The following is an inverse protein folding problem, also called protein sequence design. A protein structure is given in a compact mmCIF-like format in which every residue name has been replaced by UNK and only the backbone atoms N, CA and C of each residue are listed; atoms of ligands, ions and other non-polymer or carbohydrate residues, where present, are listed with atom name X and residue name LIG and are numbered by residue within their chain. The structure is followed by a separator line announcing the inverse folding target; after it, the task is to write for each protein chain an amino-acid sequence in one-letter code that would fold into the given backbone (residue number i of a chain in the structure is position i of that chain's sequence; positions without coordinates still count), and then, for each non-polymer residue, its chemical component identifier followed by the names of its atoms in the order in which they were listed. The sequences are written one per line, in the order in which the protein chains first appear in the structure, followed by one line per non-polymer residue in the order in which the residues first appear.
data_IF_605431465354
#
_entry.id   IF_605431465354
#
_cell.length_a   1.000
_cell.length_b   1.000
_cell.length_c   1.000
_cell.angle_alpha   90.00
_cell.angle_beta   90.00
_cell.angle_gamma   90.00
#
_symmetry.space_group_name_H-M   'P 1'
#
loop_
_entity.id
_entity.type
_entity.pdbx_description
1 polymer ?
#
# COMPACT_ATOMS: atom_id res chain seq x y z
N UNK A 1 19.09 -3.51 15.17
CA UNK A 1 17.36 -3.49 14.65
C UNK A 1 16.47 -4.71 14.38
N UNK A 2 15.15 -4.99 14.14
CA UNK A 2 14.64 -6.20 13.85
C UNK A 2 13.24 -5.71 13.06
N UNK A 3 13.39 -6.82 11.98
CA UNK A 3 12.20 -6.89 10.70
C UNK A 3 11.41 -7.38 10.93
N UNK A 4 10.25 -7.75 11.12
CA UNK A 4 9.10 -8.55 11.40
C UNK A 4 8.44 -8.62 10.25
N UNK A 5 7.49 -9.61 9.29
CA UNK A 5 6.44 -9.58 8.54
C UNK A 5 5.87 -10.48 9.22
N UNK A 6 4.47 -9.94 9.24
CA UNK A 6 2.93 -10.34 9.99
C UNK A 6 2.38 -10.64 9.29
N UNK A 7 2.32 -10.96 7.59
CA UNK A 7 1.87 -11.46 6.31
C UNK A 7 0.48 -9.97 6.27
N UNK A 8 -0.93 -11.27 5.90
CA UNK A 8 -1.94 -10.00 5.31
C UNK A 8 -2.96 -10.04 6.85
N UNK A 9 -2.97 -8.38 6.61
CA UNK A 9 -3.71 -7.38 7.82
C UNK A 9 -4.59 -6.63 6.93
N UNK A 10 -5.96 -6.34 7.80
CA UNK A 10 -6.31 -5.04 7.28
C UNK A 10 -6.04 -3.99 7.50
N UNK A 11 -6.00 -2.97 6.87
CA UNK A 11 -5.45 -2.14 7.41
C UNK A 11 -6.64 -0.59 7.06
N UNK A 12 -7.26 -0.18 8.38
CA UNK A 12 -8.48 0.95 8.43
C UNK A 12 -8.93 1.78 7.73
N UNK A 13 -9.81 1.97 7.31
CA UNK A 13 -9.97 3.54 6.53
C UNK A 13 -9.54 4.67 7.36
N UNK A 14 -8.67 5.50 6.62
CA UNK A 14 -8.33 6.72 7.27
C UNK A 14 -8.44 7.68 6.50
N UNK A 15 -9.00 9.05 7.50
CA UNK A 15 -9.10 10.30 6.84
C UNK A 15 -7.40 10.66 7.04
N UNK A 16 -6.87 11.75 6.13
CA UNK A 16 -5.75 12.57 6.39
C UNK A 16 -5.95 13.64 5.81
N UNK A 17 -4.72 14.44 6.18
CA UNK A 17 -4.00 16.17 5.34
C UNK A 17 -3.06 15.30 5.23
N UNK A 18 -2.83 15.87 3.65
CA UNK A 18 -1.04 15.65 2.98
C UNK A 18 -1.05 16.71 2.27
N UNK A 19 0.80 17.12 2.47
CA UNK A 19 1.30 17.84 1.34
C UNK A 19 2.03 16.66 0.66
N UNK A 20 2.44 16.98 -0.54
CA UNK A 20 2.88 16.72 -1.66
C UNK A 20 3.75 16.80 -2.12
N UNK A 21 5.00 16.15 -2.14
CA UNK A 21 6.49 16.75 -2.89
C UNK A 21 7.40 16.01 -3.55
N UNK A 22 8.28 16.45 -4.08
CA UNK A 22 9.25 15.68 -5.13
C UNK A 22 10.78 16.36 -4.50
N UNK A 23 11.30 15.64 -4.22
CA UNK A 23 13.25 15.52 -4.30
C UNK A 23 13.80 14.47 -4.14
N UNK A 24 14.98 14.72 -3.91
CA UNK A 24 16.35 13.63 -4.39
C UNK A 24 16.46 12.58 -3.10
N UNK A 25 16.45 11.05 -3.18
CA UNK A 25 17.06 10.62 -1.67
C UNK A 25 17.93 11.01 -0.83
N UNK A 26 18.77 11.90 -1.37
CA UNK A 26 19.54 12.96 -0.11
C UNK A 26 18.75 13.48 0.71
N UNK A 27 18.04 14.55 0.24
CA UNK A 27 17.07 16.04 1.23
C UNK A 27 15.74 15.07 1.34
N UNK A 28 15.81 13.55 1.30
CA UNK A 28 14.18 13.05 1.69
C UNK A 28 13.73 12.99 3.33
N UNK A 29 15.27 13.10 4.10
CA UNK A 29 14.69 13.64 5.31
C UNK A 29 14.23 15.00 5.96
N UNK A 30 15.48 15.92 5.35
CA UNK A 30 15.05 17.58 5.40
C UNK A 30 13.68 17.75 4.99
N UNK A 31 13.44 17.07 3.62
CA UNK A 31 12.18 17.52 3.09
C UNK A 31 10.96 17.21 3.78
N UNK A 32 10.76 15.61 3.85
CA UNK A 32 9.85 14.99 4.97
C UNK A 32 9.23 15.61 6.25
N UNK A 33 10.28 16.31 7.19
CA UNK A 33 10.82 17.05 8.33
C UNK A 33 9.66 18.69 7.96
N UNK A 34 10.22 19.55 7.38
CA UNK A 34 9.91 20.18 6.62
C UNK A 34 8.14 20.13 6.46
N UNK A 35 7.81 19.32 6.31
CA UNK A 35 6.21 18.58 5.27
C UNK A 35 5.77 18.39 6.57
N UNK A 36 6.58 18.14 7.62
CA UNK A 36 5.52 17.25 9.02
C UNK A 36 5.24 18.51 9.83
N UNK A 37 6.48 19.34 9.85
CA UNK A 37 6.09 20.66 10.68
C UNK A 37 4.96 21.60 9.97
N UNK A 38 5.03 21.56 8.81
CA UNK A 38 3.84 22.50 8.21
C UNK A 38 2.48 21.61 8.57
N UNK A 39 2.41 20.86 8.16
CA UNK A 39 1.25 20.44 8.38
C UNK A 39 0.76 20.11 10.06
N UNK A 40 1.47 19.99 11.02
CA UNK A 40 1.56 20.55 12.24
C UNK A 40 0.93 21.59 12.40
N UNK A 41 1.35 22.75 11.91
CA UNK A 41 1.14 23.79 11.97
C UNK A 41 -0.18 24.62 11.39
N UNK A 42 -0.06 23.68 10.46
CA UNK A 42 -2.02 23.72 10.12
C UNK A 42 -2.90 23.08 10.72
N UNK A 43 -3.02 22.04 11.37
CA UNK A 43 -3.92 21.68 12.32
C UNK A 43 -3.59 22.37 13.45
N UNK A 44 -2.62 22.69 14.01
CA UNK A 44 -2.75 23.21 15.26
C UNK A 44 -3.38 25.06 14.45
N UNK A 45 -3.25 25.47 13.84
CA UNK A 45 -3.87 26.69 13.07
C UNK A 45 -5.38 26.87 13.07
N UNK A 46 -5.88 25.45 12.58
CA UNK A 46 -7.37 25.15 12.33
C UNK A 46 -8.47 24.84 13.33
N UNK A 47 -7.86 23.94 14.93
CA UNK A 47 -8.04 23.30 15.53
C UNK A 47 -8.29 21.69 15.05
N UNK A 48 -7.83 20.43 14.33
CA UNK A 48 -7.81 19.62 13.67
C UNK A 48 -7.68 18.92 14.51
N UNK A 49 -8.25 17.71 15.16
CA UNK A 49 -7.37 16.61 15.86
C UNK A 49 -6.99 15.51 15.47
N UNK A 50 -5.75 15.37 15.89
CA UNK A 50 -4.81 14.28 14.95
C UNK A 50 -5.24 13.30 15.99
N UNK A 51 -5.39 12.08 15.09
CA UNK A 51 -5.55 11.02 15.57
C UNK A 51 -4.59 9.58 15.30
N UNK A 52 -3.73 9.88 14.94
CA UNK A 52 -2.53 8.94 14.69
C UNK A 52 -1.34 9.49 14.35
N UNK A 53 -0.21 8.35 14.12
CA UNK A 53 0.69 8.44 13.61
C UNK A 53 1.14 9.21 12.46
N UNK A 54 2.54 9.99 11.54
CA UNK A 54 2.27 10.23 10.62
C UNK A 54 2.90 8.84 9.68
N UNK A 55 2.27 9.30 8.16
CA UNK A 55 2.47 8.90 7.65
C UNK A 55 2.92 8.74 5.85
N UNK A 56 3.92 8.01 5.23
CA UNK A 56 4.13 8.61 4.14
C UNK A 56 3.91 7.32 3.21
N UNK A 57 3.46 8.02 2.02
CA UNK A 57 3.13 7.20 1.07
C UNK A 57 4.03 7.89 0.16
N UNK A 58 4.32 6.90 -1.09
CA UNK A 58 5.23 6.72 -2.33
C UNK A 58 4.16 6.96 -3.55
N UNK A 59 4.34 7.82 -4.35
CA UNK A 59 3.80 7.60 -5.78
C UNK A 59 4.73 7.07 -6.78
N UNK A 60 6.09 7.60 -6.65
CA UNK A 60 7.42 7.30 -7.67
C UNK A 60 8.42 6.99 -6.19
N UNK A 61 9.29 6.22 -6.68
CA UNK A 61 10.50 5.62 -6.49
C UNK A 61 11.45 5.57 -7.45
N UNK A 62 11.80 6.54 -8.40
CA UNK A 62 13.54 6.20 -9.29
C UNK A 62 14.29 6.55 -9.03
N UNK A 63 14.47 5.01 -9.20
CA UNK A 63 16.42 4.47 -8.68
C UNK A 63 17.09 5.36 -9.21
N UNK A 64 16.91 5.43 -11.10
CA UNK A 64 17.79 5.78 -11.86
C UNK A 64 18.29 7.24 -11.64
N UNK A 65 16.79 8.41 -11.16
CA UNK A 65 17.01 9.56 -11.21
C UNK A 65 17.44 9.91 -9.91
N UNK A 66 17.41 8.54 -8.69
CA UNK A 66 17.18 9.19 -7.26
C UNK A 66 16.33 9.84 -6.81
N UNK A 67 15.53 9.84 -7.39
CA UNK A 67 13.77 10.76 -6.76
C UNK A 67 12.61 10.32 -6.84
N UNK A 68 12.82 11.12 -5.46
CA UNK A 68 10.95 10.23 -5.19
C UNK A 68 9.52 12.01 -5.04
N UNK A 69 8.43 11.15 -5.50
CA UNK A 69 7.22 11.92 -5.20
C UNK A 69 6.55 11.08 -4.20
N UNK A 70 6.55 11.83 -3.21
CA UNK A 70 5.79 11.43 -1.80
C UNK A 70 4.95 12.49 -1.47
N UNK A 71 3.60 12.01 -0.55
CA UNK A 71 2.86 12.45 0.38
C UNK A 71 2.85 12.36 1.77
N UNK A 72 3.59 13.40 2.34
CA UNK A 72 3.46 13.47 3.93
C UNK A 72 1.82 13.73 4.34
N UNK A 73 1.57 12.38 5.11
CA UNK A 73 -0.31 12.07 5.46
C UNK A 73 0.15 12.76 6.96
N UNK A 74 -0.75 13.48 7.91
CA UNK A 74 -1.69 13.36 8.92
C UNK A 74 -2.58 12.68 9.41
N UNK A 75 -3.07 11.57 9.46
CA UNK A 75 -4.20 11.09 9.86
C UNK A 75 -5.43 12.20 11.12
N UNK A 76 -6.18 12.11 10.87
CA UNK A 76 -7.30 13.30 11.63
C UNK A 76 -8.50 12.79 11.76
N UNK A 77 -9.40 12.99 12.58
CA UNK A 77 -10.47 12.65 12.71
C UNK A 77 -11.40 12.57 11.81
N UNK A 78 -11.85 13.99 11.20
CA UNK A 78 -12.87 13.94 11.01
C UNK A 78 -12.40 14.29 9.03
N UNK A 79 -13.22 14.01 7.95
CA UNK A 79 -12.88 14.59 6.57
C UNK A 79 -12.49 16.20 6.41
N UNK A 80 -11.52 16.81 5.95
CA UNK A 80 -11.18 17.98 5.75
C UNK A 80 -11.17 18.23 4.05
N UNK A 81 -12.00 19.58 3.49
CA UNK A 81 -12.05 19.60 2.77
C UNK A 81 -11.57 20.84 2.62
N UNK A 82 -10.60 20.81 1.62
CA UNK A 82 -10.02 22.05 1.28
C UNK A 82 -10.12 22.54 0.11
N UNK A 83 -9.45 24.01 -0.49
CA UNK A 83 -9.57 24.88 -1.74
C UNK A 83 -8.43 23.94 -2.80
N UNK A 84 -9.63 23.54 -3.70
CA UNK A 84 -8.22 23.19 -5.14
C UNK A 84 -7.29 24.33 -5.37
N UNK A 85 -5.84 23.50 -5.09
CA UNK A 85 -4.64 24.24 -5.58
C UNK A 85 -4.41 24.25 -4.22
N UNK A 86 -4.73 24.27 -2.84
CA UNK A 86 -4.00 24.39 -1.78
C UNK A 86 -2.99 23.36 -2.09
N UNK A 87 -2.03 23.92 -0.95
CA UNK A 87 -0.43 23.39 -0.40
C UNK A 87 -0.74 21.96 0.45
N UNK A 88 -1.77 21.82 1.48
CA UNK A 88 -2.02 21.12 2.44
C UNK A 88 -4.02 20.85 1.46
N UNK A 89 -3.84 19.50 1.73
CA UNK A 89 -5.12 19.34 1.05
C UNK A 89 -5.72 17.79 1.97
N UNK A 90 -6.88 17.64 2.17
CA UNK A 90 -7.70 16.99 2.30
C UNK A 90 -7.21 15.39 1.77
N UNK A 91 -7.67 14.39 2.65
CA UNK A 91 -7.41 13.07 1.63
C UNK A 91 -8.11 11.59 2.28
N UNK A 92 -8.63 10.76 1.71
CA UNK A 92 -9.18 9.78 2.83
C UNK A 92 -8.32 8.30 1.98
N UNK A 93 -8.57 7.33 2.57
CA UNK A 93 -8.58 5.81 1.59
C UNK A 93 -9.27 4.97 2.48
N UNK A 94 -9.88 4.20 1.93
CA UNK A 94 -10.92 3.00 2.20
C UNK A 94 -10.27 1.72 3.09
N UNK A 95 -10.92 1.06 3.87
CA UNK A 95 -9.89 -0.07 4.36
C UNK A 95 -9.85 -1.13 3.59
N UNK A 96 -8.30 -1.15 3.22
CA UNK A 96 -7.79 -2.36 2.53
C UNK A 96 -7.15 -3.75 2.60
N UNK A 97 -6.68 -4.81 2.09
CA UNK A 97 -5.94 -5.51 2.86
C UNK A 97 -4.68 -5.52 2.12
N UNK A 98 -3.31 -5.76 3.44
CA UNK A 98 -2.13 -5.04 3.24
C UNK A 98 -1.38 -6.41 3.65
N UNK A 99 0.29 -6.52 2.84
CA UNK A 99 1.11 -6.94 4.02
C UNK A 99 1.56 -6.23 4.85
N UNK A 100 1.50 -6.70 6.21
CA UNK A 100 2.23 -5.98 7.52
C UNK A 100 3.47 -6.27 7.30
N UNK A 101 4.45 -5.37 7.80
CA UNK A 101 5.83 -5.76 8.04
C UNK A 101 6.50 -3.94 8.86
N UNK A 102 6.62 -4.73 10.44
CA UNK A 102 7.27 -3.66 11.60
C UNK A 102 8.80 -3.90 11.59
N UNK A 103 9.60 -3.09 11.02
CA UNK A 103 10.72 -2.41 11.33
C UNK A 103 10.94 -1.43 12.82
N UNK A 104 12.06 -2.41 13.50
CA UNK A 104 11.93 -1.50 14.80
C UNK A 104 13.91 -1.05 14.70
N UNK A 105 14.01 0.00 14.70
CA UNK A 105 15.30 0.53 14.63
C UNK A 105 15.72 1.13 14.19
N UNK A 106 16.54 2.14 12.90
CA UNK A 106 16.68 2.96 12.26
C UNK A 106 16.72 2.80 10.79
N UNK A 107 15.99 4.03 10.77
CA UNK A 107 15.64 4.31 8.86
C UNK A 107 16.38 3.72 7.88
N UNK A 108 17.74 3.90 8.35
CA UNK A 108 18.46 3.22 7.41
C UNK A 108 17.97 1.67 6.61
N UNK A 109 17.71 0.92 7.70
CA UNK A 109 16.63 -0.54 7.57
C UNK A 109 15.41 -0.07 6.46
N UNK A 110 14.98 0.74 6.20
CA UNK A 110 13.73 0.47 5.33
C UNK A 110 13.65 0.11 4.47
N UNK A 111 14.52 0.00 3.49
CA UNK A 111 14.54 -0.20 2.08
C UNK A 111 14.76 -2.15 2.42
N UNK A 112 15.68 -2.71 3.46
CA UNK A 112 15.87 -4.05 3.60
C UNK A 112 14.02 -4.61 4.17
N UNK A 113 13.91 -3.33 4.99
CA UNK A 113 12.31 -4.02 5.57
C UNK A 113 11.00 -3.91 3.73
N UNK A 114 11.40 -3.19 3.22
CA UNK A 114 10.36 -3.42 1.66
C UNK A 114 10.98 -4.38 1.19
N UNK A 115 12.15 -4.47 1.30
CA UNK A 115 12.48 -5.78 0.72
C UNK A 115 12.14 -6.97 1.08
N UNK A 116 12.07 -7.18 2.36
CA UNK A 116 11.45 -8.22 2.82
C UNK A 116 10.29 -8.55 2.57
N UNK A 117 9.20 -7.56 2.95
CA UNK A 117 7.88 -7.75 2.58
C UNK A 117 7.39 -8.51 0.97
N UNK A 118 8.28 -7.09 -0.26
CA UNK A 118 7.98 -7.81 -1.57
C UNK A 118 8.15 -9.42 -1.38
N UNK A 119 9.40 -9.54 -1.02
CA UNK A 119 9.95 -11.01 -1.02
C UNK A 119 8.79 -11.89 -0.43
N UNK A 120 8.15 -11.77 0.45
CA UNK A 120 7.60 -12.38 1.27
C UNK A 120 6.19 -12.67 0.32
N UNK A 121 5.75 -11.29 -0.18
CA UNK A 121 4.34 -11.58 -1.46
C UNK A 121 4.73 -12.34 -2.43
N UNK A 122 6.03 -12.12 -3.10
CA UNK A 122 6.44 -12.85 -4.08
C UNK A 122 5.94 -14.54 -3.47
N UNK A 123 6.81 -15.12 -2.53
CA UNK A 123 7.36 -16.46 -1.82
C UNK A 123 5.93 -16.67 -1.44
N UNK A 124 4.98 -16.19 -1.45
CA UNK A 124 3.41 -16.55 -0.89
C UNK A 124 2.34 -16.16 -2.07
N UNK A 125 2.96 -16.10 -3.21
CA UNK A 125 2.51 -16.03 -4.94
C UNK A 125 0.94 -14.93 -4.60
N UNK A 126 1.13 -14.23 -3.64
CA UNK A 126 -0.08 -12.92 -3.36
C UNK A 126 0.05 -11.92 -4.81
N UNK A 127 -1.32 -11.53 -4.72
CA UNK A 127 -1.64 -10.37 -5.90
C UNK A 127 -1.22 -9.25 -4.98
N UNK A 128 0.16 -8.48 -5.58
CA UNK A 128 -0.01 -6.91 -5.15
C UNK A 128 -1.09 -5.84 -6.29
N UNK A 129 -1.61 -5.33 -5.04
CA UNK A 129 -2.82 -4.31 -5.89
C UNK A 129 -1.83 -3.55 -5.94
N UNK A 130 -1.32 -2.18 -7.07
CA UNK A 130 -0.93 -1.96 -7.96
C UNK A 130 -1.42 -0.19 -7.48
N UNK A 131 -3.06 -0.77 -7.69
CA UNK A 131 -3.97 1.17 -7.48
C UNK A 131 -3.98 1.13 -6.14
N UNK A 132 -3.40 0.52 -5.03
CA UNK A 132 -3.51 0.88 -3.49
C UNK A 132 -1.86 1.69 -3.22
N UNK A 133 -2.72 2.01 -1.95
CA UNK A 133 -1.15 3.11 -1.59
C UNK A 133 -0.28 2.40 -0.82
N UNK A 134 1.08 2.00 -1.15
CA UNK A 134 2.20 2.03 -0.07
C UNK A 134 2.00 3.23 0.89
N UNK A 135 2.33 2.23 2.00
CA UNK A 135 1.99 3.11 3.26
C UNK A 135 3.29 2.92 3.88
N UNK A 136 3.76 4.19 4.56
CA UNK A 136 4.91 4.06 6.02
C UNK A 136 4.06 4.64 7.25
N UNK A 137 4.24 3.94 8.19
CA UNK A 137 3.65 4.81 9.35
C UNK A 137 4.76 4.71 10.25
N UNK A 138 5.39 6.05 10.66
CA UNK A 138 5.78 6.21 12.02
C UNK A 138 5.60 5.93 13.22
N UNK A 139 5.62 5.05 13.52
CA UNK A 139 4.70 4.61 15.26
C UNK A 139 5.57 5.51 16.49
N UNK A 140 6.65 5.11 16.61
CA UNK A 140 7.48 6.12 17.39
C UNK A 140 8.57 6.29 16.50
N UNK A 141 9.22 7.54 16.73
CA UNK A 141 9.97 8.70 15.75
C UNK A 141 10.41 9.32 16.68
N UNK A 142 11.17 10.38 16.03
CA UNK A 142 11.32 11.94 16.79
C UNK A 142 10.17 12.68 16.50
N UNK A 143 9.58 13.76 17.56
CA UNK A 143 10.75 13.95 18.67
C UNK A 143 10.53 12.96 20.11
N UNK A 144 9.28 12.24 20.01
CA UNK A 144 9.12 11.25 20.82
C UNK A 144 10.24 10.19 21.54
N UNK A 145 10.96 9.98 20.88
CA UNK A 145 11.82 9.09 21.13
C UNK A 145 13.53 9.24 20.32
N UNK A 146 14.37 9.36 21.32
CA UNK A 146 15.93 10.03 20.74
C UNK A 146 16.91 8.57 19.79
N UNK A 147 16.29 7.48 20.82
CA UNK A 147 17.31 6.26 20.39
C UNK A 147 16.58 5.46 19.03
N UNK A 148 17.39 5.98 17.82
CA UNK A 148 16.91 4.86 16.73
C UNK A 148 16.60 3.72 17.03
N UNK A 149 17.50 3.38 17.75
CA UNK A 149 17.37 1.49 18.22
C UNK A 149 15.81 1.19 18.35
N UNK A 150 15.24 2.53 18.85
CA UNK A 150 13.55 2.12 19.80
C UNK A 150 12.62 2.82 18.39
N UNK A 151 12.94 3.19 17.31
CA UNK A 151 12.22 3.92 16.45
C UNK A 151 11.08 2.87 15.76
N UNK A 152 10.13 2.53 15.40
CA UNK A 152 9.09 1.59 14.94
C UNK A 152 8.40 2.17 13.77
N UNK A 153 8.74 1.29 12.32
CA UNK A 153 8.01 1.90 11.41
C UNK A 153 6.92 0.92 11.14
N UNK A 154 6.08 0.64 10.58
CA UNK A 154 5.00 -0.04 9.85
C UNK A 154 4.95 0.48 8.36
N UNK A 155 5.22 -0.97 7.50
CA UNK A 155 5.26 -0.71 6.00
C UNK A 155 4.10 -1.62 6.40
N UNK A 156 2.93 -1.06 4.76
CA UNK A 156 1.90 -1.76 4.45
C UNK A 156 1.79 -1.20 2.80
N UNK A 157 1.92 -2.80 2.21
CA UNK A 157 2.17 -3.40 1.22
C UNK A 157 0.47 -3.42 0.90
N UNK A 158 -0.14 -3.14 0.05
CA UNK A 158 -1.73 -3.16 -0.95
C UNK A 158 -1.66 -4.54 -1.69
N UNK A 159 -2.49 -5.93 -1.25
CA UNK A 159 -2.61 -7.10 -2.05
C UNK A 159 -3.84 -6.97 -2.31
N UNK A 160 -4.38 -7.81 -3.39
CA UNK A 160 -5.95 -8.31 -3.60
C UNK A 160 -5.66 -9.97 -2.98
N UNK A 161 -7.30 -10.26 -2.46
CA UNK A 161 -7.78 -11.28 -2.50
C UNK A 161 -7.75 -12.25 -3.55
N UNK A 162 -7.42 -13.50 -3.23
CA UNK A 162 -7.21 -14.47 -4.51
C UNK A 162 -8.76 -14.68 -4.71
N UNK A 163 -9.05 -14.17 -6.06
CA UNK A 163 -10.46 -14.79 -6.28
C UNK A 163 -10.20 -16.32 -7.12
N UNK A 164 -10.35 -17.15 -6.53
CA UNK A 164 -10.66 -18.67 -6.81
C UNK A 164 -11.40 -18.91 -7.77
N UNK A 165 -10.67 -19.04 -9.01
CA UNK A 165 -11.64 -18.92 -10.24
C UNK A 165 -11.47 -20.62 -10.63
N UNK A 166 -12.90 -21.77 -10.70
CA UNK A 166 -12.78 -22.76 -10.73
C UNK A 166 -12.28 -23.15 -12.12
N UNK A 167 -11.41 -24.47 -12.27
CA UNK A 167 -11.20 -24.50 -13.71
C UNK A 167 -12.38 -25.12 -14.00
N UNK A 168 -12.54 -24.53 -15.87
CA UNK A 168 -13.91 -25.47 -16.08
C UNK A 168 -13.42 -27.13 -15.87
N UNK A 169 -14.40 -27.89 -15.57
CA UNK A 169 -14.72 -29.19 -16.02
C UNK A 169 -14.70 -29.62 -16.92
N UNK A 170 -13.47 -30.97 -17.42
CA UNK A 170 -13.51 -31.17 -19.08
C UNK A 170 -14.72 -31.41 -19.24
N UNK A 171 -15.60 -30.85 -20.38
CA UNK A 171 -16.56 -31.67 -20.81
C UNK A 171 -16.36 -32.73 -21.68
N UNK A 172 -17.15 -33.56 -20.72
CA UNK A 172 -17.01 -35.17 -21.96
C UNK A 172 -17.90 -34.95 -22.77
N UNK A 173 -17.23 -35.19 -23.90
CA UNK A 173 -17.27 -35.55 -25.87
C UNK A 173 -18.60 -36.36 -25.30
N UNK A 174 -19.26 -36.75 -24.94
CA UNK A 174 -20.99 -37.34 -25.95
C UNK A 174 -20.35 -38.38 -27.40
N UNK A 175 -19.79 -39.28 -27.24
CA UNK A 175 -19.68 -39.79 -28.24
C UNK A 175 -21.27 -40.15 -29.02
N UNK A 176 -21.15 -39.32 -30.20
CA UNK A 176 -22.51 -39.06 -31.17
C UNK A 176 -22.34 -40.68 -31.74
N UNK A 177 -23.14 -41.95 -31.06
CA UNK A 177 -23.41 -43.45 -32.18
C UNK A 177 -23.78 -43.06 -33.00
N UNK A 178 -23.16 -42.87 -34.50
CA UNK A 178 -23.74 -43.03 -35.53
C UNK A 178 -24.54 -44.49 -35.82
N UNK A 179 -25.81 -44.76 -36.08
CA UNK A 179 -26.61 -45.71 -36.47
C UNK A 179 -26.68 -45.40 -37.98
N UNK A 180 -25.80 -46.14 -38.64
CA UNK A 180 -25.74 -45.98 -40.38
C UNK A 180 -26.97 -47.10 -40.60
N UNK A 181 -28.17 -47.05 -40.79
CA UNK A 181 -28.87 -47.37 -41.59
C UNK A 181 -29.05 -48.22 -43.05
N UNK A 182 -28.77 -49.25 -43.49
CA UNK A 182 -28.81 -49.62 -44.36
C UNK A 182 -30.28 -49.79 -45.47
N UNK A 183 -30.69 -48.86 -46.30
CA UNK A 183 -31.39 -49.48 -47.16
C UNK A 183 -31.03 -50.11 -48.25
N UNK A 184 -31.10 -51.35 -48.17
CA UNK A 184 -31.78 -52.43 -49.65
C UNK A 184 -32.76 -52.11 -49.77
N UNK A 185 -33.04 -51.67 -51.32
CA UNK A 185 -33.90 -51.74 -52.29
C UNK A 185 -33.47 -52.58 -53.54
N UNK A 186 -34.97 -53.39 -53.82
CA UNK A 186 -34.61 -54.15 -54.50
C UNK A 186 -35.31 -53.97 -55.64
N UNK A 187 -35.21 -54.13 -57.03
CA UNK A 187 -36.14 -53.77 -58.04
C UNK A 187 -36.03 -55.03 -58.59
N UNK A 188 -37.27 -55.17 -58.99
CA UNK A 188 -37.54 -56.07 -60.30
C UNK A 188 -37.63 -55.36 -61.83
#
# INVERSE_FOLDING_TARGET
YNIKVHGIVKKHATNYIQQIDTCSFADFQKVSKKMLQNMIAFVEKNDIAIIGSPIITHQTWDKKAKTTIFSMCVPVEEEILTTSGSEISGGHFDEFLAIKTTLTGDYSHNIEAWNKTINYINKKKLIKDTEGLNIEVYKISLPKERKPSKWVTEIYIPVKKRVYIPKPKPTELQEVVGTSETSTTNTT
#
